data_IF_954443775977
#
_entry.id   IF_954443775977
#
_cell.length_a   1.000
_cell.length_b   1.000
_cell.length_c   1.000
_cell.angle_alpha   90.00
_cell.angle_beta   90.00
_cell.angle_gamma   90.00
#
_symmetry.space_group_name_H-M   'P 1'
#
loop_
_entity.id
_entity.type
_entity.pdbx_description
1 polymer ?
#
# COMPACT_ATOMS: atom_id res chain seq x y z
N UNK A 1 -7.32 -26.71 -15.77
CA UNK A 1 -7.47 -25.39 -16.31
C UNK A 1 -8.63 -25.10 -15.71
N UNK A 2 -9.03 -24.13 -14.17
CA UNK A 2 -9.91 -23.80 -13.60
C UNK A 2 -9.65 -21.93 -13.62
N UNK A 3 -10.74 -21.63 -14.39
CA UNK A 3 -10.97 -20.02 -14.27
C UNK A 3 -11.84 -19.88 -12.75
N UNK A 4 -11.41 -19.30 -12.82
CA UNK A 4 -12.48 -18.34 -11.46
C UNK A 4 -12.24 -16.83 -10.90
N UNK A 5 -12.98 -16.26 -12.55
CA UNK A 5 -14.13 -15.70 -11.37
C UNK A 5 -13.83 -14.02 -11.05
N UNK A 6 -14.02 -12.91 -11.63
CA UNK A 6 -13.81 -11.58 -11.49
C UNK A 6 -14.95 -11.09 -10.55
N UNK A 7 -14.28 -10.39 -9.71
CA UNK A 7 -15.29 -9.99 -8.83
C UNK A 7 -15.05 -8.14 -8.82
N UNK A 8 -15.81 -7.74 -9.07
CA UNK A 8 -16.18 -6.15 -9.59
C UNK A 8 -16.61 -5.65 -8.27
N UNK A 9 -15.59 -4.92 -7.43
CA UNK A 9 -15.88 -4.64 -5.76
C UNK A 9 -15.60 -2.71 -5.78
N UNK A 10 -17.03 -2.37 -6.50
CA UNK A 10 -17.12 -0.53 -6.03
C UNK A 10 -16.90 -0.12 -4.96
N UNK A 11 -15.70 0.24 -4.67
CA UNK A 11 -15.30 0.68 -3.31
C UNK A 11 -15.61 1.92 -3.29
N UNK A 12 -16.40 2.12 -2.25
CA UNK A 12 -16.45 3.84 -1.63
C UNK A 12 -16.02 3.79 -1.04
N UNK A 13 -14.81 4.72 -1.02
CA UNK A 13 -13.70 4.98 -0.56
C UNK A 13 -13.49 5.72 0.52
N UNK A 14 -13.85 5.05 1.77
CA UNK A 14 -13.47 5.60 3.24
C UNK A 14 -12.23 6.64 3.39
N UNK A 15 -12.52 7.86 3.25
CA UNK A 15 -11.99 9.19 3.36
C UNK A 15 -10.56 9.17 3.34
N UNK A 16 -10.68 9.10 1.70
CA UNK A 16 -9.16 9.91 1.92
C UNK A 16 -8.40 10.87 2.67
N UNK A 17 -7.58 10.77 3.60
CA UNK A 17 -7.05 11.60 4.22
C UNK A 17 -5.88 11.72 3.19
N UNK A 18 -5.88 13.04 2.36
CA UNK A 18 -4.84 13.53 1.79
C UNK A 18 -4.20 14.03 2.17
N UNK A 19 -2.75 13.24 2.74
CA UNK A 19 -1.30 13.77 3.32
C UNK A 19 -0.86 14.13 1.94
N UNK A 20 -0.88 15.17 1.84
CA UNK A 20 0.85 15.52 0.38
C UNK A 20 2.01 15.82 1.75
N UNK A 21 3.00 14.86 1.00
CA UNK A 21 4.47 15.22 1.49
C UNK A 21 5.35 15.15 0.46
N UNK A 22 5.83 16.40 -0.09
CA UNK A 22 6.76 16.32 -1.16
C UNK A 22 8.24 15.72 -0.83
N UNK A 23 8.06 14.90 -1.45
CA UNK A 23 8.93 13.67 -1.30
C UNK A 23 10.04 13.43 -2.35
N UNK A 24 11.42 13.21 -2.93
CA UNK A 24 12.53 12.90 -3.87
C UNK A 24 13.10 11.81 -3.95
N UNK A 25 13.73 11.39 -5.31
CA UNK A 25 14.34 10.67 -5.67
C UNK A 25 15.75 10.54 -6.28
N UNK A 26 16.93 11.21 -5.35
CA UNK A 26 18.12 10.44 -5.22
C UNK A 26 18.65 9.43 -3.91
N UNK A 27 17.70 9.52 -3.15
CA UNK A 27 17.32 9.18 -1.99
C UNK A 27 16.21 7.76 -1.70
N UNK A 28 15.95 7.49 -2.73
CA UNK A 28 14.68 6.74 -2.56
C UNK A 28 13.62 6.76 -2.32
N UNK A 29 12.24 6.16 -2.03
CA UNK A 29 10.70 6.30 -1.44
C UNK A 29 11.03 5.34 -0.54
N UNK A 30 10.65 5.56 0.61
CA UNK A 30 10.81 4.83 1.87
C UNK A 30 9.17 4.78 2.25
N UNK A 31 8.68 3.40 2.13
CA UNK A 31 7.79 3.01 3.42
C UNK A 31 7.55 2.57 4.88
N UNK A 32 6.45 3.04 5.83
CA UNK A 32 6.50 2.17 7.43
C UNK A 32 4.96 1.94 7.27
N UNK A 33 4.81 0.81 7.48
CA UNK A 33 3.45 0.43 7.85
C UNK A 33 3.02 0.78 9.40
N UNK A 34 1.94 0.93 9.40
CA UNK A 34 1.26 1.46 10.78
C UNK A 34 0.28 0.34 11.02
N UNK A 35 0.00 -0.48 11.87
CA UNK A 35 -1.22 -0.54 12.07
C UNK A 35 -1.79 -0.18 13.41
N UNK A 36 -3.04 -0.32 13.34
CA UNK A 36 -4.27 0.25 14.67
C UNK A 36 -3.75 0.23 16.07
N UNK A 37 -3.59 0.91 16.63
CA UNK A 37 -3.24 0.68 18.25
C UNK A 37 -3.92 -0.66 18.79
N UNK A 38 -3.06 -1.32 19.35
CA UNK A 38 -3.13 -2.99 20.59
C UNK A 38 -2.86 -4.11 18.92
N UNK A 39 -2.74 -3.90 17.81
CA UNK A 39 -2.52 -4.69 17.18
C UNK A 39 -1.11 -5.35 16.61
N UNK A 40 -1.32 -6.75 16.84
CA UNK A 40 0.21 -7.17 16.82
C UNK A 40 0.38 -7.87 15.75
N UNK A 41 1.00 -7.56 14.46
CA UNK A 41 0.91 -8.63 13.45
C UNK A 41 2.29 -8.64 12.61
N UNK A 42 2.87 -9.98 12.33
CA UNK A 42 4.48 -9.89 11.22
C UNK A 42 3.87 -9.61 10.43
N UNK A 43 4.76 -8.55 10.12
CA UNK A 43 5.02 -7.23 9.17
C UNK A 43 6.16 -7.27 8.15
N UNK A 44 7.00 -8.84 8.50
CA UNK A 44 7.85 -9.51 7.25
C UNK A 44 7.38 -9.91 6.13
N UNK A 45 8.29 -10.12 5.38
CA UNK A 45 7.45 -10.21 3.84
C UNK A 45 6.22 -10.03 3.82
N UNK A 46 5.73 -8.39 4.02
CA UNK A 46 4.66 -7.84 3.38
C UNK A 46 4.68 -7.38 2.19
N UNK A 47 3.73 -7.41 1.09
CA UNK A 47 3.72 -6.77 -0.32
C UNK A 47 3.22 -5.18 -0.21
N UNK A 48 4.48 -4.42 -0.72
CA UNK A 48 3.75 -3.17 -0.97
C UNK A 48 4.04 -2.60 -2.05
N UNK A 49 3.01 -2.14 -2.91
CA UNK A 49 2.77 -1.80 -4.06
C UNK A 49 2.56 -0.61 -4.53
N UNK A 50 3.40 -0.09 -5.95
CA UNK A 50 3.40 1.50 -6.47
C UNK A 50 2.66 1.92 -7.80
N UNK A 51 2.07 2.20 -7.88
CA UNK A 51 1.16 2.54 -8.71
C UNK A 51 0.88 4.09 -9.33
N UNK A 52 0.69 4.56 -10.77
CA UNK A 52 0.17 5.24 -11.45
C UNK A 52 -1.04 6.01 -11.15
N UNK A 53 -2.01 5.42 -11.03
CA UNK A 53 -3.46 5.45 -11.37
C UNK A 53 -4.27 4.56 -9.98
N UNK A 54 -5.40 5.31 -9.61
CA UNK A 54 -6.25 4.17 -8.93
C UNK A 54 -6.83 3.32 -9.46
N UNK A 55 -7.06 2.95 -10.84
CA UNK A 55 -7.45 2.15 -11.95
C UNK A 55 -6.47 1.25 -11.70
N UNK A 56 -4.93 1.61 -12.34
CA UNK A 56 -4.03 0.59 -11.86
C UNK A 56 -3.97 0.01 -10.60
N UNK A 57 -4.11 0.40 -9.30
CA UNK A 57 -4.57 -0.50 -7.83
C UNK A 57 -5.54 -1.32 -7.93
N UNK A 58 -7.14 -1.16 -8.66
CA UNK A 58 -7.99 -1.85 -8.67
C UNK A 58 -7.70 -2.63 -9.55
N UNK A 59 -7.03 -2.49 -10.76
CA UNK A 59 -6.43 -4.30 -11.46
C UNK A 59 -5.26 -4.64 -10.99
N UNK A 60 -4.51 -4.61 -10.01
CA UNK A 60 -2.88 -4.52 -10.05
C UNK A 60 -2.11 -4.83 -10.42
N UNK A 61 -1.86 -3.55 -11.35
CA UNK A 61 -0.85 -3.14 -12.34
C UNK A 61 -0.01 -1.94 -11.57
N UNK A 62 0.96 -2.89 -10.74
CA UNK A 62 1.90 -2.28 -10.12
C UNK A 62 2.78 -1.72 -11.22
N UNK A 63 3.94 -0.68 -10.95
CA UNK A 63 4.77 -0.24 -11.35
C UNK A 63 5.87 -0.48 -10.89
N UNK A 64 6.03 -0.74 -9.24
CA UNK A 64 6.91 -1.46 -8.64
C UNK A 64 6.10 -2.09 -7.57
N UNK A 65 7.52 -3.36 -7.07
CA UNK A 65 6.30 -3.95 -5.92
C UNK A 65 7.89 -3.96 -5.36
N UNK A 66 7.48 -3.66 -3.15
CA UNK A 66 8.74 -4.08 -2.69
C UNK A 66 8.45 -5.17 -1.45
N UNK A 67 8.76 -6.14 -0.65
CA UNK A 67 8.50 -6.32 0.32
C UNK A 67 9.23 -5.94 2.01
N UNK A 68 8.30 -5.79 2.53
CA UNK A 68 9.07 -5.21 3.78
C UNK A 68 9.67 -6.02 5.16
N UNK A 69 10.71 -5.63 6.02
CA UNK A 69 11.05 -6.10 6.88
C UNK A 69 10.16 -6.44 8.00
N UNK A 70 10.55 -7.02 9.18
CA UNK A 70 9.89 -7.23 10.32
C UNK A 70 9.40 -6.09 11.32
N UNK A 71 9.80 -4.69 10.67
CA UNK A 71 9.22 -3.32 11.38
C UNK A 71 8.42 -2.99 10.40
N UNK A 72 7.81 -3.71 9.41
CA UNK A 72 7.21 -2.77 8.49
C UNK A 72 7.77 -1.75 7.67
N UNK A 73 9.12 -1.76 7.71
CA UNK A 73 9.79 -0.56 6.80
C UNK A 73 9.98 -1.32 5.31
N UNK A 74 10.12 -0.49 4.52
CA UNK A 74 10.26 -0.91 2.77
C UNK A 74 11.11 0.58 2.18
N UNK A 75 11.52 -0.09 0.81
CA UNK A 75 12.38 0.85 0.09
C UNK A 75 12.68 0.29 -1.27
N UNK A 76 11.45 1.50 -1.85
CA UNK A 76 11.03 1.24 -3.09
C UNK A 76 12.42 1.85 -4.04
N UNK A 77 13.75 2.58 -3.55
CA UNK A 77 14.30 2.69 -3.96
C UNK A 77 14.26 4.18 -5.00
N UNK A 78 15.12 4.13 -5.80
CA UNK A 78 14.23 5.19 -7.03
C UNK A 78 13.63 5.44 -7.60
N UNK A 79 12.59 6.24 -7.54
CA UNK A 79 11.11 6.41 -8.07
C UNK A 79 11.51 7.60 -9.32
N UNK A 80 10.63 7.52 -10.23
CA UNK A 80 10.67 8.55 -11.13
C UNK A 80 9.48 9.71 -10.64
N UNK A 81 10.11 10.94 -10.15
CA UNK A 81 9.07 12.03 -10.07
C UNK A 81 7.63 11.94 -10.33
N UNK A 82 6.91 12.63 -9.99
CA UNK A 82 5.02 11.54 -10.22
C UNK A 82 4.56 11.49 -9.31
N UNK A 83 2.67 11.77 -9.64
CA UNK A 83 1.73 11.40 -8.38
C UNK A 83 1.91 9.88 -8.95
N UNK A 84 1.60 9.16 -7.56
CA UNK A 84 1.62 7.99 -7.83
C UNK A 84 0.46 7.39 -6.30
N UNK A 85 0.15 6.07 -6.05
CA UNK A 85 -0.59 5.10 -5.35
C UNK A 85 0.33 4.49 -4.62
N UNK A 86 0.25 4.30 -3.57
CA UNK A 86 0.65 2.91 -2.59
C UNK A 86 -0.47 2.35 -2.06
N UNK A 87 -0.02 1.36 -1.85
CA UNK A 87 -1.31 0.06 -1.31
C UNK A 87 -0.22 -0.77 -0.72
N UNK A 88 -1.01 -1.48 0.28
CA UNK A 88 -0.40 -2.65 1.07
C UNK A 88 -1.72 -3.32 1.96
N UNK A 89 -1.52 -4.64 2.09
CA UNK A 89 -2.42 -5.25 2.91
C UNK A 89 -1.23 -6.63 3.64
N UNK A 90 -2.13 -6.67 5.61
CA UNK A 90 -1.21 -7.38 6.43
C UNK A 90 -2.53 -7.85 6.80
N UNK A 91 -2.60 -9.61 6.60
CA UNK A 91 -3.61 -10.26 7.43
C UNK A 91 -2.79 -10.94 8.30
N UNK A 92 -3.88 -10.81 9.39
CA UNK A 92 -3.47 -11.47 10.99
C UNK A 92 -4.87 -12.49 11.67
N UNK A 93 -4.80 -13.44 11.66
CA UNK A 93 -5.43 -14.52 11.77
C UNK A 93 -7.04 -14.11 10.91
N UNK A 94 -8.30 -13.86 11.36
CA UNK A 94 -9.18 -13.43 10.20
C UNK A 94 -9.29 -12.18 9.74
N UNK A 95 -8.40 -11.50 10.18
CA UNK A 95 -8.39 -10.29 10.03
C UNK A 95 -7.21 -9.62 8.93
N UNK A 96 -8.03 -9.03 7.82
CA UNK A 96 -7.22 -8.00 6.94
C UNK A 96 -7.16 -6.31 7.04
N UNK A 97 -5.77 -5.99 7.26
CA UNK A 97 -5.76 -4.19 7.12
C UNK A 97 -5.42 -4.33 6.10
N UNK A 98 -5.61 -2.77 5.42
CA UNK A 98 -5.77 -2.67 4.31
C UNK A 98 -5.54 -0.80 4.07
N UNK A 99 -4.97 -0.30 3.23
CA UNK A 99 -4.14 1.29 2.81
C UNK A 99 -4.34 1.37 1.37
N UNK A 100 -4.71 2.49 0.52
CA UNK A 100 -4.40 2.96 -0.18
C UNK A 100 -3.85 4.54 -0.20
N UNK A 101 -2.74 4.85 -0.37
CA UNK A 101 -2.59 6.18 0.01
C UNK A 101 -2.00 6.87 -1.46
N UNK A 102 -2.22 7.83 -1.67
CA UNK A 102 -2.11 9.11 -2.89
C UNK A 102 -0.40 9.46 -1.67
N UNK A 103 0.26 9.89 -3.42
CA UNK A 103 2.26 9.80 -2.95
C UNK A 103 2.43 10.86 -4.30
N UNK A 104 3.22 12.14 -3.57
CA UNK A 104 3.66 13.09 -4.70
C UNK A 104 5.20 12.93 -4.77
N UNK A 105 6.28 12.26 -5.89
CA UNK A 105 7.53 12.01 -5.84
C UNK A 105 8.10 13.40 -6.54
N UNK A 106 8.75 13.88 -6.19
CA UNK A 106 9.52 15.03 -6.55
C UNK A 106 11.04 14.86 -7.29
N UNK A 107 11.89 15.43 -7.86
CA UNK A 107 13.13 15.07 -8.29
C UNK A 107 13.83 15.69 -6.87
N UNK A 108 15.34 15.26 -6.30
CA UNK A 108 16.42 15.89 -5.71
C UNK A 108 16.35 15.59 -3.88
N UNK A 109 15.40 15.16 -3.10
CA UNK A 109 15.29 14.97 -1.88
C UNK A 109 15.36 13.47 -1.43
N UNK A 110 15.24 12.35 -0.26
CA UNK A 110 14.53 11.58 -0.50
C UNK A 110 13.17 11.80 0.54
N UNK A 111 12.45 10.20 0.06
CA UNK A 111 10.72 10.44 0.53
C UNK A 111 10.85 9.20 2.06
N UNK A 112 9.68 9.70 2.76
CA UNK A 112 8.97 8.49 3.57
C UNK A 112 7.97 8.94 3.79
N UNK A 113 6.94 7.99 3.95
CA UNK A 113 5.38 8.20 4.10
C UNK A 113 5.23 6.73 5.28
N UNK A 114 4.49 6.95 5.84
CA UNK A 114 3.53 6.23 6.69
C UNK A 114 2.63 5.47 5.89
N UNK A 115 1.93 4.27 5.74
CA UNK A 115 0.77 3.96 5.05
C UNK A 115 0.49 3.27 6.36
N UNK A 116 -0.74 3.78 7.05
CA UNK A 116 -1.68 3.42 7.93
C UNK A 116 -2.72 2.46 7.55
N UNK A 117 -2.76 1.41 7.82
CA UNK A 117 -3.23 -0.03 7.34
C UNK A 117 -4.54 0.68 8.80
N UNK A 118 -5.68 0.25 7.68
CA UNK A 118 -7.27 0.05 9.33
C UNK A 118 -7.64 -1.31 8.69
N UNK A 119 -8.55 -1.69 9.46
CA UNK A 119 -8.99 -3.02 9.37
C UNK A 119 -10.18 -3.30 8.29
N UNK A 120 -10.16 -4.12 7.18
CA UNK A 120 -11.37 -4.08 6.05
C UNK A 120 -12.52 -4.97 6.30
N UNK A 121 -13.11 -4.71 6.94
CA UNK A 121 -14.06 -5.95 7.40
C UNK A 121 -14.52 -6.81 6.00
N UNK A 122 -14.64 -5.81 5.09
CA UNK A 122 -15.26 -6.27 3.75
C UNK A 122 -14.42 -7.57 2.86
N UNK A 123 -13.06 -7.60 3.12
CA UNK A 123 -11.86 -8.68 2.72
C UNK A 123 -12.01 -9.56 3.71
N UNK A 124 -12.69 -9.72 5.05
CA UNK A 124 -12.49 -10.99 5.73
C UNK A 124 -13.25 -12.17 5.50
N UNK A 125 -14.72 -11.87 4.77
CA UNK A 125 -15.21 -13.11 4.06
C UNK A 125 -15.16 -14.12 2.91
N UNK A 126 -13.71 -13.48 2.68
CA UNK A 126 -13.47 -14.07 0.81
C UNK A 126 -12.50 -15.36 1.47
N UNK A 127 -12.34 -15.91 2.87
CA UNK A 127 -11.24 -16.67 3.50
C UNK A 127 -12.19 -18.00 3.64
N UNK A 128 -13.13 -18.82 2.80
CA UNK A 128 -13.59 -19.86 2.67
C UNK A 128 -12.75 -21.30 1.87
#
# INVERSE_FOLDING_TARGET
>A
MRIKIVFFVALTIGALTSLSFRTSTTGGLKVQIELPAGVKADLSDTPVDLYKTMEDVENEKSVKSIWTNASGAGDFGQVAAGSYYIDGMVENGDHVYYAVMKVDVVAGKAGSVVLKLVRNTDMEGDME
#
